data_IF_004810171541
#
_entry.id   IF_004810171541
#
_cell.length_a   1.000
_cell.length_b   1.000
_cell.length_c   1.000
_cell.angle_alpha   90.00
_cell.angle_beta   90.00
_cell.angle_gamma   90.00
#
_symmetry.space_group_name_H-M   'P 1'
#
loop_
_entity.id
_entity.type
_entity.pdbx_description
1 polymer ?
#
# COMPACT_ATOMS: atom_id res chain seq x y z
N UNK A 1 9.04 2.36 -5.73
CA UNK A 1 9.58 4.12 -4.80
C UNK A 1 9.14 5.22 -4.96
N UNK A 2 9.05 5.62 -6.63
CA UNK A 2 8.79 6.97 -6.88
C UNK A 2 7.28 6.91 -6.70
N UNK A 3 6.27 6.24 -7.04
CA UNK A 3 5.13 6.80 -6.84
C UNK A 3 5.11 7.26 -5.22
N UNK A 4 5.81 6.17 -4.28
CA UNK A 4 5.52 7.35 -3.12
C UNK A 4 6.00 8.40 -2.89
N UNK A 5 7.55 8.89 -3.11
CA UNK A 5 7.83 10.11 -3.21
C UNK A 5 7.14 11.24 -4.29
N UNK A 6 6.45 10.84 -5.60
CA UNK A 6 5.33 11.51 -6.09
C UNK A 6 4.44 11.83 -4.97
N UNK A 7 3.55 11.27 -4.36
CA UNK A 7 2.91 11.26 -3.38
C UNK A 7 3.25 12.45 -2.37
N UNK A 8 4.36 12.34 -1.72
CA UNK A 8 5.05 12.87 -0.74
C UNK A 8 5.46 13.86 -1.02
N UNK A 9 6.06 14.27 -2.21
CA UNK A 9 5.86 15.51 -2.61
C UNK A 9 6.90 17.09 -2.08
N UNK A 10 7.94 16.51 -0.85
CA UNK A 10 8.28 17.09 0.25
C UNK A 10 7.61 17.79 0.70
N UNK A 11 6.36 17.75 1.45
CA UNK A 11 4.93 17.92 1.31
C UNK A 11 3.98 17.44 2.49
N UNK A 12 4.00 16.24 1.79
CA UNK A 12 3.00 15.31 2.42
C UNK A 12 3.12 13.98 2.96
N UNK A 13 3.16 14.03 4.73
CA UNK A 13 3.19 13.08 5.39
C UNK A 13 2.94 11.99 5.31
N UNK A 14 4.14 10.25 4.89
CA UNK A 14 3.45 9.35 4.37
C UNK A 14 3.72 8.35 5.87
N UNK A 15 2.81 7.96 6.20
CA UNK A 15 2.39 6.57 7.31
C UNK A 15 2.54 5.58 7.33
N UNK A 16 3.26 4.81 7.35
CA UNK A 16 3.21 3.40 7.30
C UNK A 16 2.54 2.12 8.36
N UNK A 17 1.19 1.44 8.12
CA UNK A 17 0.29 0.59 8.82
C UNK A 17 0.69 -0.56 8.91
N UNK A 18 0.88 -1.24 9.30
CA UNK A 18 1.24 -2.54 9.24
C UNK A 18 0.85 -3.83 10.29
N UNK A 19 0.35 -5.16 10.09
CA UNK A 19 0.03 -5.57 11.00
C UNK A 19 1.43 -6.65 11.55
N UNK A 20 2.25 -6.71 10.55
CA UNK A 20 3.64 -7.06 11.35
C UNK A 20 4.02 -6.17 12.78
N UNK A 21 4.30 -7.68 13.67
CA UNK A 21 4.79 -7.63 14.91
C UNK A 21 6.18 -6.55 14.92
N UNK A 22 6.33 -5.72 16.24
CA UNK A 22 6.75 -4.82 16.57
C UNK A 22 8.40 -5.32 16.55
N UNK A 23 8.78 -6.32 16.62
CA UNK A 23 9.93 -6.68 16.98
C UNK A 23 10.51 -6.53 15.11
N UNK A 24 9.64 -6.49 14.31
CA UNK A 24 10.21 -6.34 12.66
C UNK A 24 10.57 -4.74 12.20
N UNK A 25 10.41 -3.92 13.35
CA UNK A 25 10.75 -2.78 13.42
C UNK A 25 12.19 -2.31 12.55
N UNK A 26 13.02 -2.91 13.10
CA UNK A 26 14.42 -2.54 12.05
C UNK A 26 14.58 -2.98 10.83
N UNK A 27 13.97 -4.05 10.84
CA UNK A 27 14.05 -4.87 9.41
C UNK A 27 13.28 -4.43 8.49
N UNK A 28 12.06 -3.38 9.00
CA UNK A 28 11.11 -2.85 7.92
C UNK A 28 11.84 -1.36 7.65
N UNK A 29 12.72 -1.01 8.83
CA UNK A 29 13.04 0.57 8.29
C UNK A 29 14.36 0.57 7.25
N UNK A 30 15.62 -1.35 7.56
CA UNK A 30 16.39 -0.95 6.57
C UNK A 30 15.85 -1.82 4.80
N UNK A 31 14.87 -2.76 5.19
CA UNK A 31 13.57 -2.69 3.84
C UNK A 31 13.35 -1.52 3.20
N UNK A 32 12.95 -0.11 3.73
CA UNK A 32 12.57 0.84 3.46
C UNK A 32 13.65 1.66 2.80
N UNK A 33 14.72 1.90 3.39
CA UNK A 33 15.81 2.74 3.01
C UNK A 33 16.71 1.71 2.29
N UNK A 34 16.48 0.69 1.79
CA UNK A 34 17.47 -0.32 0.89
C UNK A 34 16.65 0.02 -0.47
N UNK A 35 15.24 0.40 -0.44
CA UNK A 35 14.52 0.31 -1.77
C UNK A 35 13.90 1.59 -1.90
N UNK A 36 14.96 3.02 -1.12
CA UNK A 36 14.77 4.27 -1.43
C UNK A 36 13.43 4.36 -1.77
N UNK A 37 12.32 4.18 -1.00
CA UNK A 37 11.05 4.25 0.10
C UNK A 37 11.21 5.57 0.78
N UNK A 38 10.01 6.69 0.69
CA UNK A 38 10.62 7.63 1.41
C UNK A 38 10.32 7.28 3.16
N UNK A 39 10.92 8.06 3.74
CA UNK A 39 10.90 7.90 5.38
C UNK A 39 9.59 8.53 5.86
N UNK A 40 9.18 7.96 6.76
CA UNK A 40 7.65 8.12 7.40
C UNK A 40 7.49 7.16 8.88
N UNK A 41 6.84 7.48 9.69
CA UNK A 41 6.10 6.67 10.96
C UNK A 41 5.95 5.55 10.17
N UNK A 42 6.59 4.22 11.11
CA UNK A 42 6.02 2.87 10.86
C UNK A 42 5.22 2.44 12.23
N UNK A 43 3.81 2.25 11.94
CA UNK A 43 2.99 2.14 12.78
C UNK A 43 3.04 0.23 12.63
N UNK A 44 3.66 -0.35 13.69
CA UNK A 44 3.04 -1.73 13.79
C UNK A 44 2.32 -2.35 14.98
N UNK A 45 2.05 -3.55 14.77
CA UNK A 45 1.15 -4.34 16.05
C UNK A 45 2.06 -4.88 17.25
N UNK A 46 1.26 -4.74 18.30
CA UNK A 46 1.75 -5.07 19.45
C UNK A 46 2.18 -6.26 20.30
N UNK A 47 3.20 -7.56 20.05
CA UNK A 47 3.42 -8.88 20.61
C UNK A 47 2.45 -8.85 22.47
N UNK A 48 2.62 -7.73 22.84
CA UNK A 48 2.46 -7.77 24.42
C UNK A 48 1.44 -8.11 24.88
N UNK A 49 0.42 -9.03 25.76
CA UNK A 49 -0.56 -8.80 26.70
C UNK A 49 -1.89 -8.56 26.28
N UNK A 50 -2.60 -8.86 25.60
CA UNK A 50 -4.30 -9.87 25.72
C UNK A 50 -4.60 -11.20 26.79
N UNK A 51 -3.75 -10.76 27.72
CA UNK A 51 -4.00 -11.39 28.69
C UNK A 51 -5.55 -11.71 29.68
N UNK A 52 -6.25 -10.68 28.73
CA UNK A 52 -7.58 -10.44 29.14
C UNK A 52 -8.61 -10.26 27.92
N UNK A 53 -8.05 -11.02 26.52
CA UNK A 53 -8.91 -10.97 25.77
C UNK A 53 -8.79 -12.10 25.10
N UNK A 54 -8.84 -13.42 25.37
CA UNK A 54 -8.75 -14.49 24.18
C UNK A 54 -10.35 -14.90 23.59
N UNK A 55 -11.05 -13.64 23.57
CA UNK A 55 -11.90 -13.48 22.66
C UNK A 55 -11.86 -12.00 21.93
N UNK A 56 -10.84 -12.35 21.02
CA UNK A 56 -10.95 -11.14 19.72
C UNK A 56 -10.95 -11.70 18.39
N UNK A 57 -11.71 -11.60 17.73
CA UNK A 57 -12.23 -11.78 16.35
C UNK A 57 -10.74 -12.22 15.65
N UNK A 58 -10.70 -13.11 15.06
CA UNK A 58 -9.60 -13.30 14.11
C UNK A 58 -10.13 -12.01 13.08
N UNK A 59 -8.98 -10.90 12.94
CA UNK A 59 -8.90 -9.64 11.51
C UNK A 59 -8.30 -8.21 12.08
N UNK A 60 -7.65 -7.64 11.73
CA UNK A 60 -8.01 -6.46 10.35
C UNK A 60 -8.19 -5.30 11.11
N UNK A 61 -9.12 -5.42 12.41
CA UNK A 61 -9.29 -4.26 12.84
C UNK A 61 -8.44 -3.41 13.73
N UNK A 62 -7.30 -3.84 13.98
CA UNK A 62 -6.27 -2.84 14.58
C UNK A 62 -5.79 -1.94 13.52
N UNK A 63 -5.92 -2.14 11.48
CA UNK A 63 -5.35 -1.18 10.67
C UNK A 63 -6.17 -0.13 10.80
N UNK A 64 -7.32 -0.50 10.74
CA UNK A 64 -8.23 0.59 10.97
C UNK A 64 -8.42 1.47 11.65
N UNK A 65 -8.73 1.07 13.09
CA UNK A 65 -8.18 1.67 14.42
C UNK A 65 -6.99 2.79 14.61
N UNK A 66 -6.14 2.23 13.35
CA UNK A 66 -4.74 3.37 13.33
C UNK A 66 -4.99 4.46 12.36
N UNK A 67 -6.38 3.59 10.98
CA UNK A 67 -6.05 4.74 9.80
C UNK A 67 -7.25 5.99 10.68
N UNK A 68 -8.20 5.07 11.32
CA UNK A 68 -9.22 6.18 12.32
C UNK A 68 -8.72 7.40 12.93
N UNK A 69 -7.72 6.70 13.97
CA UNK A 69 -6.53 7.23 15.35
C UNK A 69 -5.54 8.37 14.11
N UNK A 70 -4.87 8.25 13.15
CA UNK A 70 -4.32 8.83 12.61
C UNK A 70 -5.43 10.19 11.62
N UNK A 71 -6.53 9.53 11.33
CA UNK A 71 -7.25 10.87 10.47
C UNK A 71 -8.13 11.62 11.57
N UNK A 72 -8.35 10.87 12.33
CA UNK A 72 -9.10 11.93 13.54
C UNK A 72 -7.71 12.94 14.04
N UNK A 73 -6.43 12.24 14.60
CA UNK A 73 -5.65 12.96 15.29
C UNK A 73 -5.01 14.39 13.93
N UNK A 74 -5.19 14.34 12.69
CA UNK A 74 -5.06 15.41 12.11
C UNK A 74 -6.38 16.22 11.38
N UNK A 75 -7.33 16.88 11.49
CA UNK A 75 -8.26 17.23 11.24
C UNK A 75 -8.67 17.83 10.32
N UNK A 76 -6.96 18.55 9.73
CA UNK A 76 -7.09 19.76 8.63
C UNK A 76 -6.72 19.24 7.24
N UNK A 77 -6.06 17.55 7.44
CA UNK A 77 -5.58 17.26 6.26
C UNK A 77 -6.81 16.04 5.51
N UNK A 78 -6.58 16.05 4.04
CA UNK A 78 -7.08 14.89 4.10
C UNK A 78 -6.23 13.95 3.48
N UNK A 79 -6.81 12.20 3.09
CA UNK A 79 -6.10 11.41 3.00
C UNK A 79 -6.23 10.39 1.65
N UNK A 80 -5.05 10.28 1.77
CA UNK A 80 -4.61 8.65 0.23
C UNK A 80 -4.29 7.77 1.02
N UNK A 81 -5.56 6.73 1.12
CA UNK A 81 -5.71 5.40 1.09
C UNK A 81 -4.93 4.29 0.38
N UNK A 82 -3.50 3.34 0.48
CA UNK A 82 -2.83 3.04 -0.32
C UNK A 82 -2.70 1.65 0.46
N UNK A 83 -3.09 0.38 -0.43
CA UNK A 83 -3.44 -1.46 0.10
C UNK A 83 -2.86 -2.12 -0.66
N UNK A 84 -3.25 -3.53 -0.25
CA UNK A 84 -3.11 -4.36 -1.55
C UNK A 84 -4.19 -5.05 -1.63
N UNK A 85 -4.87 -5.45 -2.63
CA UNK A 85 -6.17 -6.66 -2.58
C UNK A 85 -6.16 -8.35 -2.17
N UNK A 86 -4.77 -8.51 -1.27
CA UNK A 86 -4.25 -9.73 -0.65
C UNK A 86 -4.56 -9.63 0.69
N UNK A 87 -4.81 -8.40 1.48
CA UNK A 87 -5.21 -8.51 2.53
C UNK A 87 -6.71 -7.26 2.64
N UNK A 88 -7.46 -7.57 3.81
CA UNK A 88 -8.59 -6.61 3.64
C UNK A 88 -8.46 -5.33 3.56
N UNK A 89 -7.16 -4.91 3.09
CA UNK A 89 -7.21 -2.83 2.71
C UNK A 89 -8.85 -2.56 2.38
N UNK A 90 -9.19 -3.01 0.96
CA UNK A 90 -9.94 -2.38 0.62
C UNK A 90 -11.22 -2.52 1.56
N UNK A 91 -11.47 -3.59 2.34
CA UNK A 91 -12.68 -3.69 3.20
C UNK A 91 -12.48 -2.61 3.98
N UNK A 92 -11.68 -2.29 4.64
CA UNK A 92 -11.04 -1.21 5.82
C UNK A 92 -11.51 0.49 5.56
N UNK A 93 -10.56 0.54 4.06
CA UNK A 93 -10.89 1.74 3.40
C UNK A 93 -11.95 1.96 2.96
N UNK A 94 -12.98 1.33 2.44
CA UNK A 94 -14.34 1.42 2.11
C UNK A 94 -14.96 1.58 3.42
N UNK A 95 -14.93 1.43 4.45
CA UNK A 95 -15.36 2.22 5.98
C UNK A 95 -15.13 2.86 6.33
N UNK A 96 -13.49 3.34 6.17
CA UNK A 96 -12.85 4.96 6.50
C UNK A 96 -13.89 5.66 5.19
N UNK A 97 -13.94 5.27 3.81
CA UNK A 97 -14.50 6.30 3.04
C UNK A 97 -15.85 6.86 3.70
N UNK A 98 -16.60 5.75 3.86
CA UNK A 98 -17.86 6.21 4.67
C UNK A 98 -17.79 6.88 5.80
N UNK A 99 -17.25 6.50 6.94
CA UNK A 99 -17.15 7.80 7.54
C UNK A 99 -16.74 8.94 7.65
N UNK A 100 -15.38 9.07 7.05
CA UNK A 100 -14.74 10.77 6.82
C UNK A 100 -15.09 11.20 5.11
N UNK A 101 -15.46 10.50 4.57
CA UNK A 101 -16.49 10.88 3.09
C UNK A 101 -15.18 12.08 2.41
N UNK A 102 -15.29 13.35 2.18
CA UNK A 102 -14.35 14.05 1.48
C UNK A 102 -13.05 14.05 1.91
N UNK A 103 -12.82 13.91 3.47
CA UNK A 103 -11.53 13.85 4.10
C UNK A 103 -10.81 12.67 3.72
N UNK A 104 -11.13 11.81 2.57
CA UNK A 104 -10.48 10.57 2.04
C UNK A 104 -10.84 11.10 0.75
N UNK A 105 -9.27 11.85 -0.07
CA UNK A 105 -9.02 11.90 -1.47
C UNK A 105 -9.21 11.17 -2.34
N UNK A 106 -8.66 9.82 -2.15
CA UNK A 106 -8.65 8.46 -2.70
C UNK A 106 -8.37 7.27 -2.24
N UNK A 107 -9.06 6.31 -2.72
CA UNK A 107 -8.22 4.98 -2.02
C UNK A 107 -7.32 4.05 -3.38
N UNK A 108 -6.52 3.67 -3.43
CA UNK A 108 -6.01 2.85 -4.08
C UNK A 108 -5.43 1.51 -3.24
N UNK A 109 -6.27 0.30 -4.00
CA UNK A 109 -5.99 -1.02 -3.69
C UNK A 109 -4.86 -1.87 -4.71
N UNK A 110 -3.96 -2.08 -4.60
CA UNK A 110 -2.93 -2.89 -5.69
C UNK A 110 -3.00 -3.84 -5.87
N UNK A 111 -3.46 -4.45 -7.01
CA UNK A 111 -3.65 -5.90 -7.45
C UNK A 111 -2.62 -6.76 -7.31
N UNK A 112 -2.10 -7.47 -6.36
CA UNK A 112 -1.10 -8.83 -5.94
C UNK A 112 -1.42 -9.66 -6.93
N UNK A 113 -2.12 -10.06 -7.90
CA UNK A 113 -1.74 -10.91 -9.11
C UNK A 113 -3.20 -10.52 -9.89
N UNK A 114 -2.36 -9.40 -10.17
CA UNK A 114 -3.45 -8.58 -11.83
C UNK A 114 -3.31 -9.66 -13.43
N UNK A 115 -2.86 -10.52 -13.33
CA UNK A 115 -2.85 -11.64 -14.62
C UNK A 115 -3.75 -12.54 -14.24
N UNK A 116 -4.60 -12.71 -13.20
CA UNK A 116 -5.30 -13.78 -12.96
C UNK A 116 -6.95 -12.98 -12.11
N UNK A 117 -7.75 -13.27 -12.65
CA UNK A 117 -8.72 -12.67 -12.36
C UNK A 117 -9.07 -13.71 -11.22
N UNK A 118 -9.44 -13.25 -9.52
CA UNK A 118 -9.37 -14.04 -8.72
C UNK A 118 -10.16 -13.19 -7.51
N UNK A 119 -10.97 -14.55 -6.77
CA UNK A 119 -11.54 -13.95 -5.74
C UNK A 119 -11.31 -12.96 -5.21
N UNK A 120 -10.18 -12.28 -5.02
CA UNK A 120 -9.58 -11.00 -4.42
C UNK A 120 -10.04 -10.24 -5.01
N UNK A 121 -10.16 -9.98 -5.92
CA UNK A 121 -10.80 -8.83 -6.97
C UNK A 121 -11.96 -8.85 -7.09
N UNK A 122 -12.57 -9.54 -7.25
CA UNK A 122 -14.41 -9.93 -6.89
C UNK A 122 -14.32 -9.07 -5.65
N UNK A 123 -13.62 -9.24 -4.28
CA UNK A 123 -13.40 -8.63 -3.20
C UNK A 123 -13.50 -7.07 -3.42
N UNK A 124 -12.59 -6.97 -3.99
CA UNK A 124 -12.16 -5.29 -4.45
C UNK A 124 -13.13 -4.20 -4.83
N UNK A 125 -13.71 -5.31 -6.11
CA UNK A 125 -14.54 -5.00 -6.98
C UNK A 125 -16.19 -4.71 -5.98
N UNK A 126 -16.41 -5.41 -5.52
CA UNK A 126 -17.11 -5.42 -4.36
C UNK A 126 -17.59 -4.08 -3.44
N UNK A 127 -16.47 -3.72 -2.84
CA UNK A 127 -15.73 -2.51 -2.31
C UNK A 127 -15.85 -1.28 -3.05
N UNK A 128 -15.25 -1.18 -4.25
CA UNK A 128 -15.66 -0.56 -4.69
C UNK A 128 -16.76 -0.04 -5.33
N UNK A 129 -18.12 -0.91 -5.33
CA UNK A 129 -19.54 -0.62 -5.68
C UNK A 129 -19.99 0.26 -4.36
N UNK A 130 -19.88 -0.39 -3.22
CA UNK A 130 -19.88 -0.08 -1.97
C UNK A 130 -19.72 1.51 -1.48
N UNK A 131 -18.63 2.24 -2.11
CA UNK A 131 -17.62 3.34 -1.90
C UNK A 131 -18.51 4.23 -3.11
N UNK A 132 -19.23 3.87 -4.16
CA UNK A 132 -19.86 4.41 -5.47
C UNK A 132 -20.69 5.68 -5.05
N UNK A 133 -21.62 5.28 -4.01
CA UNK A 133 -22.34 6.53 -3.24
C UNK A 133 -21.72 7.49 -2.11
N UNK A 134 -20.45 7.45 -2.77
CA UNK A 134 -19.49 8.42 -2.09
C UNK A 134 -18.87 9.54 -2.86
N UNK A 135 -18.09 10.40 -2.63
CA UNK A 135 -17.62 11.30 -3.99
C UNK A 135 -16.04 11.00 -3.66
N UNK A 136 -15.61 9.72 -3.06
CA UNK A 136 -14.14 8.94 -2.52
C UNK A 136 -13.35 8.11 -3.80
N UNK A 137 -13.38 8.83 -4.85
CA UNK A 137 -12.26 7.65 -5.84
C UNK A 137 -11.69 6.65 -5.05
N UNK A 138 -12.09 5.33 -5.27
CA UNK A 138 -11.74 4.20 -5.58
C UNK A 138 -11.18 3.14 -6.84
N UNK A 139 -9.67 2.81 -6.32
CA UNK A 139 -9.24 2.07 -7.90
C UNK A 139 -8.89 0.66 -7.33
N UNK A 140 -8.98 -0.36 -8.07
CA UNK A 140 -8.11 -1.47 -7.72
C UNK A 140 -7.15 -1.16 -9.21
N UNK A 141 -5.88 -1.30 -8.67
CA UNK A 141 -4.97 -0.62 -9.64
C UNK A 141 -3.65 -1.69 -10.42
N UNK A 142 -3.75 -2.40 -10.95
CA UNK A 142 -2.61 -3.40 -11.75
C UNK A 142 -0.93 -3.28 -11.29
N UNK A 143 -0.92 -1.90 -11.15
CA UNK A 143 0.39 -1.45 -10.98
C UNK A 143 0.63 0.26 -10.34
N UNK A 144 1.63 0.32 -10.18
CA UNK A 144 2.39 2.04 -9.82
C UNK A 144 1.78 3.24 -11.00
N UNK A 145 1.84 2.72 -12.34
CA UNK A 145 1.61 3.36 -13.28
C UNK A 145 0.17 3.85 -13.47
N UNK A 146 -1.03 3.03 -13.20
CA UNK A 146 -2.16 2.82 -13.30
C UNK A 146 -2.60 3.97 -11.87
N UNK A 147 -1.84 3.63 -10.59
CA UNK A 147 -2.42 4.67 -9.79
C UNK A 147 -1.96 6.18 -9.93
N UNK A 148 -0.65 6.08 -10.72
CA UNK A 148 -0.01 7.53 -10.93
C UNK A 148 -0.80 8.17 -12.31
N UNK A 149 -1.25 7.79 -12.97
CA UNK A 149 -2.15 8.25 -13.91
C UNK A 149 -3.47 8.79 -13.39
N UNK A 150 -4.13 7.86 -12.59
CA UNK A 150 -5.38 8.35 -11.84
C UNK A 150 -5.25 9.80 -10.64
N UNK A 151 -3.93 9.48 -10.48
CA UNK A 151 -3.71 10.59 -9.21
C UNK A 151 -2.96 12.10 -9.91
N UNK A 152 -2.61 12.00 -11.22
CA UNK A 152 -2.43 12.80 -11.70
C UNK A 152 -3.68 13.84 -12.62
N UNK A 153 -4.19 12.62 -12.88
CA UNK A 153 -5.98 13.51 -13.11
C UNK A 153 -6.58 13.95 -12.25
N UNK A 154 -6.76 13.21 -10.89
CA UNK A 154 -7.38 13.87 -10.00
C UNK A 154 -6.31 15.13 -8.97
N UNK A 155 -5.09 15.60 -9.54
CA UNK A 155 -4.24 16.39 -9.08
C UNK A 155 -3.44 15.89 -7.81
N UNK A 156 -3.19 14.80 -7.48
CA UNK A 156 -2.76 14.54 -5.89
C UNK A 156 -1.24 14.84 -5.96
N UNK A 157 -0.85 14.04 -7.99
CA UNK A 157 0.78 14.21 -7.33
C UNK A 157 0.96 15.33 -9.30
N UNK A 158 2.25 15.75 -9.42
CA UNK A 158 2.38 16.84 -11.24
C UNK A 158 2.66 14.70 -12.16
N UNK A 159 1.52 15.24 -13.09
CA UNK A 159 1.96 14.33 -14.10
C UNK A 159 3.66 14.40 -14.78
N UNK A 160 4.56 15.39 -14.68
CA UNK A 160 5.84 15.53 -14.91
C UNK A 160 6.74 14.11 -13.83
N UNK A 161 5.65 13.53 -12.83
CA UNK A 161 6.90 12.12 -12.23
C UNK A 161 6.22 11.27 -12.63
N UNK A 162 5.21 10.67 -13.83
CA UNK A 162 4.66 9.26 -14.48
C UNK A 162 5.97 8.88 -15.19
N UNK A 163 6.84 9.52 -16.06
CA UNK A 163 7.73 8.99 -16.90
C UNK A 163 8.83 8.03 -15.54
N UNK A 164 9.42 8.67 -14.83
CA UNK A 164 10.13 8.21 -13.53
C UNK A 164 9.59 7.04 -13.18
N UNK A 165 7.75 6.63 -12.62
CA UNK A 165 7.29 6.17 -12.14
C UNK A 165 7.07 4.38 -13.56
N UNK A 166 7.33 5.05 -14.32
CA UNK A 166 7.14 3.98 -15.38
C UNK A 166 8.67 3.07 -15.69
N UNK A 167 9.62 3.83 -15.41
CA UNK A 167 10.71 3.99 -15.77
C UNK A 167 10.95 2.65 -14.80
N UNK A 168 10.90 3.28 -12.93
CA UNK A 168 10.63 2.07 -11.69
C UNK A 168 9.89 0.81 -12.40
N UNK A 169 9.08 0.65 -12.63
CA UNK A 169 7.83 -0.48 -13.06
C UNK A 169 8.75 -1.48 -13.83
N UNK A 170 9.17 -0.90 -15.06
CA UNK A 170 9.95 -1.77 -15.83
C UNK A 170 11.11 -2.03 -15.26
N UNK A 171 11.88 -1.70 -14.16
CA UNK A 171 13.44 -2.14 -13.87
C UNK A 171 12.57 -3.39 -12.60
N UNK A 172 11.52 -2.98 -11.93
CA UNK A 172 10.80 -4.37 -10.93
C UNK A 172 10.96 -5.25 -12.05
N UNK A 173 9.94 -5.40 -12.93
CA UNK A 173 8.91 -6.48 -13.42
C UNK A 173 10.25 -7.27 -14.01
N UNK A 174 11.64 -6.12 -14.44
CA UNK A 174 12.77 -7.15 -14.98
C UNK A 174 13.66 -7.81 -13.90
N UNK A 175 13.23 -7.73 -12.72
CA UNK A 175 14.07 -7.76 -11.60
C UNK A 175 13.79 -10.08 -11.76
N UNK A 176 14.99 -10.31 -11.90
CA UNK A 176 14.69 -12.06 -12.00
C UNK A 176 13.97 -12.63 -10.11
N UNK A 177 13.15 -13.17 -10.84
CA UNK A 177 12.62 -13.71 -9.22
C UNK A 177 13.64 -14.59 -8.50
N UNK A 178 13.00 -15.18 -6.98
CA UNK A 178 14.11 -15.38 -6.10
C UNK A 178 14.64 -16.68 -6.89
N UNK A 179 13.81 -17.48 -7.59
CA UNK A 179 14.34 -19.04 -8.34
C UNK A 179 15.19 -18.84 -9.69
N UNK A 180 14.90 -17.40 -10.09
CA UNK A 180 15.85 -17.23 -11.10
C UNK A 180 17.21 -16.82 -10.73
N UNK A 181 17.23 -16.07 -10.06
CA UNK A 181 18.13 -15.43 -9.52
C UNK A 181 19.28 -16.44 -8.58
N UNK A 182 18.59 -17.36 -7.98
CA UNK A 182 19.11 -18.41 -7.62
C UNK A 182 20.11 -19.66 -8.34
N UNK A 183 19.15 -19.84 -9.31
CA UNK A 183 19.45 -20.28 -10.70
C UNK A 183 20.94 -19.88 -11.87
N UNK A 184 20.84 -18.22 -11.66
CA UNK A 184 22.06 -17.90 -12.20
C UNK A 184 22.88 -17.78 -11.38
N UNK A 185 22.71 -17.51 -10.03
CA UNK A 185 24.17 -17.72 -9.84
C UNK A 185 24.94 -18.77 -9.28
N UNK A 186 24.09 -19.78 -9.37
CA UNK A 186 24.41 -21.25 -9.56
C UNK A 186 25.22 -21.04 -10.74
N UNK A 187 24.47 -21.25 -12.07
CA UNK A 187 25.00 -21.32 -13.51
C UNK A 187 26.32 -19.82 -13.10
N UNK A 188 26.46 -18.92 -12.68
CA UNK A 188 27.88 -18.55 -12.41
C UNK A 188 28.94 -18.98 -11.92
N UNK A 189 28.67 -19.99 -10.87
CA UNK A 189 29.36 -20.80 -10.19
C UNK A 189 30.41 -21.63 -10.93
N UNK A 190 29.49 -21.95 -11.38
CA UNK A 190 29.96 -23.24 -12.54
C UNK A 190 30.64 -23.04 -13.65
N UNK A 191 30.87 -22.08 -14.17
CA UNK A 191 31.54 -21.69 -15.12
C UNK A 191 32.92 -21.97 -14.97
N UNK A 192 33.22 -22.47 -15.69
CA UNK A 192 34.85 -22.33 -15.96
C UNK A 192 35.65 -20.91 -16.46
N UNK A 193 36.38 -20.97 -15.16
CA UNK A 193 37.48 -19.71 -15.48
C UNK A 193 38.35 -19.75 -16.91
#
# INVERSE_FOLDING_TARGET
AKLYAALQAERNPLFYVSSSPWNLYDLLDDFLALNHIPVGPIFLRDLGTDTGKFIKTPGHGHKLDRARMLIQRNPSMRWVLLGDSGQADAELYATAAQEFGDRIAAIYIRDVDPDVDSPLDIGVDAYIEKVAGTKVPMLRAKDSVAIAEHAAGIGLIDAAAIPAIVEEVHKDAARPTLGEAAVQEAVEQVKPK
#
